data_IF_922183007570
#
_entry.id   IF_922183007570
#
_cell.length_a   1.000
_cell.length_b   1.000
_cell.length_c   1.000
_cell.angle_alpha   90.00
_cell.angle_beta   90.00
_cell.angle_gamma   90.00
#
_symmetry.space_group_name_H-M   'P 1'
#
loop_
_entity.id
_entity.type
_entity.pdbx_description
1 polymer ?
#
# COMPACT_ATOMS: atom_id res chain seq x y z
N UNK A 1 -4.80 16.97 -5.06
CA UNK A 1 -3.88 15.70 -4.21
C UNK A 1 -2.38 15.88 -3.63
N UNK A 2 -2.85 15.76 -2.44
CA UNK A 2 -1.25 16.03 -1.62
C UNK A 2 -0.86 14.69 -1.53
N UNK A 3 0.42 14.45 -2.11
CA UNK A 3 1.09 13.00 -1.99
C UNK A 3 2.91 13.46 -1.78
N UNK A 4 3.34 12.58 -1.52
CA UNK A 4 4.95 12.57 -1.40
C UNK A 4 5.55 12.62 -2.59
N UNK A 5 6.14 13.51 -3.04
CA UNK A 5 7.22 13.53 -4.54
C UNK A 5 8.97 13.90 -4.34
N UNK A 6 8.89 13.87 -2.68
CA UNK A 6 10.22 13.15 -3.06
C UNK A 6 11.33 11.84 -2.83
N UNK A 7 12.61 11.97 -2.54
CA UNK A 7 13.33 10.96 -2.76
C UNK A 7 13.19 9.53 -2.30
N UNK A 8 12.88 8.67 -3.08
CA UNK A 8 12.17 7.44 -2.35
C UNK A 8 13.57 6.88 -1.37
N UNK A 9 14.77 6.47 -2.21
CA UNK A 9 15.59 5.50 -1.47
C UNK A 9 16.35 6.62 -0.24
N UNK A 10 16.14 7.70 -0.09
CA UNK A 10 16.31 8.52 1.26
C UNK A 10 15.27 7.65 2.43
N UNK A 11 13.97 7.64 2.30
CA UNK A 11 12.83 6.71 2.98
C UNK A 11 13.48 5.15 3.74
N UNK A 12 13.50 4.69 2.58
CA UNK A 12 14.22 2.84 2.78
C UNK A 12 15.37 2.75 3.47
N UNK A 13 16.53 3.61 3.20
CA UNK A 13 17.75 3.63 3.48
C UNK A 13 17.39 3.89 5.39
N UNK A 14 16.34 4.67 5.86
CA UNK A 14 16.17 4.53 7.19
C UNK A 14 14.71 4.08 7.77
N UNK A 15 14.33 3.65 7.00
CA UNK A 15 12.65 2.88 7.32
C UNK A 15 13.10 1.22 7.07
N UNK A 16 14.08 0.60 6.32
CA UNK A 16 13.69 -0.67 5.87
C UNK A 16 13.13 -0.60 4.83
N UNK A 17 12.71 -2.06 4.00
CA UNK A 17 12.08 -2.48 2.62
C UNK A 17 10.59 -1.98 3.37
N UNK A 18 10.52 -1.33 1.98
CA UNK A 18 8.83 -0.63 1.38
C UNK A 18 8.44 -0.94 0.18
N UNK A 19 8.09 -2.32 -0.08
CA UNK A 19 7.58 -2.94 -1.87
C UNK A 19 6.89 -1.83 -2.36
N UNK A 20 5.72 -1.59 -1.29
CA UNK A 20 4.58 -0.90 -2.47
C UNK A 20 4.94 0.74 -2.79
N UNK A 21 6.82 0.83 -2.09
CA UNK A 21 7.18 2.22 -2.67
C UNK A 21 8.16 2.21 -3.98
N UNK A 22 8.89 0.80 -3.73
CA UNK A 22 9.74 0.89 -4.82
C UNK A 22 9.92 -0.71 -4.78
N UNK A 23 10.25 -1.18 -6.33
CA UNK A 23 10.58 -3.17 -6.14
C UNK A 23 12.64 -2.87 -6.00
N UNK A 24 12.92 -1.68 -6.23
CA UNK A 24 14.30 -1.45 -6.67
C UNK A 24 14.97 -1.46 -4.90
N UNK A 25 16.23 -2.16 -5.15
CA UNK A 25 16.90 -2.11 -3.16
C UNK A 25 17.88 -0.87 -3.41
N UNK A 26 17.88 -0.22 -2.60
CA UNK A 26 19.10 0.91 -2.26
C UNK A 26 20.38 -0.53 -2.35
N UNK A 27 21.37 0.43 -3.11
CA UNK A 27 22.93 0.07 -3.35
C UNK A 27 23.50 0.23 -1.66
N UNK A 28 23.75 -0.74 -1.53
CA UNK A 28 25.01 -0.76 -0.41
C UNK A 28 26.36 0.10 -0.52
N UNK A 29 26.82 0.75 0.02
CA UNK A 29 27.59 1.57 -0.15
C UNK A 29 28.24 2.63 0.13
N UNK A 30 27.26 3.56 0.79
CA UNK A 30 27.99 5.22 1.28
C UNK A 30 27.88 5.09 2.15
N UNK A 31 28.20 4.61 3.43
CA UNK A 31 27.77 4.78 4.63
C UNK A 31 29.16 4.66 5.29
N UNK A 32 30.35 3.57 4.63
CA UNK A 32 31.86 2.89 5.01
C UNK A 32 32.35 4.19 5.50
N UNK A 33 32.02 5.52 4.71
CA UNK A 33 33.05 6.79 5.62
C UNK A 33 32.44 7.54 6.95
N UNK A 34 31.13 7.23 7.59
CA UNK A 34 30.40 7.69 8.27
C UNK A 34 29.87 6.03 8.91
N UNK A 35 30.22 5.39 9.85
CA UNK A 35 29.39 4.69 10.68
C UNK A 35 28.27 5.26 11.80
N UNK A 36 27.52 5.05 11.00
CA UNK A 36 25.87 5.78 11.39
C UNK A 36 26.56 4.99 13.14
N UNK A 37 26.50 6.44 13.98
CA UNK A 37 26.68 6.14 15.70
C UNK A 37 25.60 5.27 15.51
N UNK A 38 25.13 4.02 15.82
CA UNK A 38 23.72 3.61 16.42
C UNK A 38 23.67 4.17 17.39
N UNK A 39 22.81 5.17 17.70
CA UNK A 39 22.42 5.45 18.82
C UNK A 39 21.42 4.71 19.41
N UNK A 40 21.17 4.41 20.44
CA UNK A 40 20.18 3.26 21.07
C UNK A 40 18.80 4.17 20.72
N UNK A 41 17.90 3.47 19.85
CA UNK A 41 16.50 3.84 19.77
C UNK A 41 15.78 3.84 20.75
N UNK A 42 15.45 5.54 20.64
CA UNK A 42 14.06 5.31 22.50
C UNK A 42 13.09 4.61 22.18
N UNK A 43 12.60 4.11 22.82
CA UNK A 43 10.75 3.75 22.53
C UNK A 43 10.18 4.90 22.13
N UNK A 44 9.84 5.81 21.78
CA UNK A 44 9.23 6.13 21.31
C UNK A 44 9.73 6.30 19.80
N UNK A 45 10.95 6.41 19.52
CA UNK A 45 11.60 6.15 17.98
C UNK A 45 11.18 5.25 17.44
N UNK A 46 11.64 3.92 18.18
CA UNK A 46 10.62 2.64 17.22
C UNK A 46 9.40 2.60 16.78
N UNK A 47 8.44 3.65 17.65
CA UNK A 47 6.49 3.40 17.86
C UNK A 47 6.89 5.00 16.02
N UNK A 48 7.64 5.53 16.00
CA UNK A 48 7.51 6.43 15.13
C UNK A 48 8.06 5.99 14.13
N UNK A 49 8.92 5.26 13.94
CA UNK A 49 9.75 4.46 12.56
C UNK A 49 8.57 3.33 12.00
N UNK A 50 7.58 2.32 12.93
CA UNK A 50 6.73 1.68 12.49
C UNK A 50 5.29 2.36 12.26
N UNK A 51 5.06 3.37 12.53
CA UNK A 51 3.62 4.91 11.81
C UNK A 51 4.27 4.73 10.34
N UNK A 52 5.78 5.51 10.58
CA UNK A 52 6.27 5.84 9.01
C UNK A 52 6.69 4.60 7.98
N UNK A 53 6.65 3.84 8.19
CA UNK A 53 6.58 2.49 6.89
C UNK A 53 5.52 2.53 6.88
N UNK A 54 4.11 2.34 7.38
CA UNK A 54 2.78 2.39 7.13
C UNK A 54 2.60 3.54 6.30
N UNK A 55 2.71 4.72 6.78
CA UNK A 55 2.70 5.83 6.07
C UNK A 55 3.04 5.90 4.79
N UNK A 56 4.54 5.47 4.19
CA UNK A 56 5.56 5.12 3.54
C UNK A 56 4.88 4.36 2.29
N UNK A 57 4.60 3.03 2.81
CA UNK A 57 4.25 2.07 2.34
C UNK A 57 3.26 2.07 0.84
N UNK A 58 1.65 2.66 1.85
CA UNK A 58 0.55 2.89 1.25
C UNK A 58 0.18 4.64 0.77
N UNK A 59 1.33 4.84 0.81
CA UNK A 59 1.16 6.74 0.36
C UNK A 59 0.63 7.79 1.08
N UNK A 60 0.05 7.46 2.50
CA UNK A 60 -1.02 8.19 3.20
C UNK A 60 -0.22 9.24 3.62
N UNK A 61 -1.35 10.24 3.86
CA UNK A 61 -0.97 11.18 4.48
C UNK A 61 -1.22 11.34 6.31
N UNK A 62 -0.85 11.98 7.09
CA UNK A 62 -0.65 11.77 8.39
C UNK A 62 -2.02 11.75 8.52
N UNK A 63 -3.37 13.38 8.59
CA UNK A 63 -4.10 13.19 8.99
C UNK A 63 -5.20 12.27 8.24
N UNK A 64 -5.29 11.18 7.07
CA UNK A 64 -5.39 10.11 6.68
C UNK A 64 -5.16 8.89 7.52
N UNK A 65 -3.91 8.63 7.90
CA UNK A 65 -3.70 7.38 8.76
C UNK A 65 -4.16 7.93 10.26
N UNK A 66 -4.54 9.10 11.05
CA UNK A 66 -5.59 9.33 12.20
C UNK A 66 -6.91 9.00 11.53
N UNK A 67 -7.01 9.49 10.74
CA UNK A 67 -8.26 9.05 10.27
C UNK A 67 -9.13 7.69 10.51
N UNK A 68 -7.96 6.50 9.49
CA UNK A 68 -8.39 5.17 9.86
C UNK A 68 -8.23 4.93 11.15
N UNK A 69 -6.74 5.47 12.15
CA UNK A 69 -6.49 4.61 13.21
C UNK A 69 -8.33 4.83 14.15
N UNK A 70 -8.88 6.06 13.95
CA UNK A 70 -10.07 6.11 14.91
C UNK A 70 -11.01 5.45 14.35
N UNK A 71 -11.06 5.03 12.88
CA UNK A 71 -12.37 4.64 12.75
C UNK A 71 -11.95 2.75 13.14
N UNK A 72 -10.48 2.39 12.81
CA UNK A 72 -10.57 1.52 13.56
C UNK A 72 -10.21 0.84 14.80
N UNK A 73 -10.39 2.27 15.72
CA UNK A 73 -10.92 2.13 17.91
C UNK A 73 -11.97 1.85 17.74
N UNK A 74 -13.21 2.26 16.03
CA UNK A 74 -14.25 2.00 16.94
C UNK A 74 -15.15 0.61 16.42
N UNK A 75 -14.02 0.09 15.73
CA UNK A 75 -14.66 -0.91 14.72
C UNK A 75 -14.23 -2.12 16.18
N UNK A 76 -15.27 -3.28 16.41
CA UNK A 76 -15.54 -4.40 17.46
C UNK A 76 -14.12 -5.61 16.42
N UNK A 77 -12.96 -5.37 17.15
CA UNK A 77 -11.87 -6.43 17.55
C UNK A 77 -10.74 -5.78 17.37
N UNK A 78 -9.29 -6.67 17.42
CA UNK A 78 -8.06 -5.86 17.29
C UNK A 78 -8.00 -4.55 16.50
N UNK A 79 -7.68 -3.69 16.95
CA UNK A 79 -7.25 -2.27 16.13
C UNK A 79 -6.33 -2.30 15.72
N UNK A 80 -5.23 -2.52 15.77
CA UNK A 80 -4.41 -2.93 14.74
C UNK A 80 -4.63 -3.74 13.50
N UNK A 81 -4.92 -4.70 13.82
CA UNK A 81 -5.65 -5.57 12.62
C UNK A 81 -6.91 -5.18 11.66
N UNK A 82 -7.90 -4.50 12.10
CA UNK A 82 -8.62 -3.45 11.26
C UNK A 82 -7.92 -2.30 10.52
N UNK A 83 -7.29 -1.87 11.48
CA UNK A 83 -6.22 -0.70 10.84
C UNK A 83 -5.68 -1.28 9.45
N UNK A 84 -4.86 -2.12 9.34
CA UNK A 84 -4.35 -2.84 8.10
C UNK A 84 -5.29 -3.13 7.38
N UNK A 85 -6.39 -4.30 7.47
CA UNK A 85 -7.25 -4.69 6.87
C UNK A 85 -7.96 -3.00 6.08
N UNK A 86 -8.18 -2.34 6.62
CA UNK A 86 -9.02 -0.78 5.46
C UNK A 86 -7.24 -0.44 4.91
N UNK A 87 -6.62 -0.53 5.28
CA UNK A 87 -5.50 0.56 4.75
C UNK A 87 -5.32 -1.00 2.93
N UNK A 88 -5.02 -2.28 3.80
CA UNK A 88 -4.81 -2.69 2.25
C UNK A 88 -6.01 -3.08 1.32
N UNK A 89 -7.58 -2.96 1.81
CA UNK A 89 -8.93 -3.16 1.04
C UNK A 89 -8.76 -1.56 -0.12
N UNK A 90 -7.93 -0.74 -0.13
CA UNK A 90 -8.00 0.55 -0.74
C UNK A 90 -7.94 -0.22 -2.03
N UNK A 91 -8.37 0.91 -3.19
CA UNK A 91 -7.96 0.37 -4.86
C UNK A 91 -7.04 0.47 -5.01
N UNK A 92 -5.77 1.67 -5.08
CA UNK A 92 -4.62 1.69 -5.05
C UNK A 92 -3.69 1.00 -4.58
N UNK A 93 -3.98 0.25 -3.71
CA UNK A 93 -2.86 -1.04 -3.07
C UNK A 93 -3.67 -2.12 -3.54
N UNK A 94 -5.12 -2.35 -4.00
CA UNK A 94 -5.42 -3.63 -4.76
C UNK A 94 -4.91 -4.02 -6.27
N UNK A 95 -5.13 -2.52 -6.47
CA UNK A 95 -4.15 -2.65 -8.36
C UNK A 95 -2.47 -3.01 -8.12
N UNK A 96 -2.28 -2.50 -6.89
CA UNK A 96 -0.52 -2.71 -7.12
C UNK A 96 -0.32 -4.11 -6.62
N UNK A 97 -1.02 -5.22 -5.43
CA UNK A 97 -1.34 -6.56 -5.53
C UNK A 97 -1.67 -7.18 -6.67
N UNK A 98 -2.59 -6.71 -7.62
CA UNK A 98 -2.76 -7.51 -8.49
C UNK A 98 -1.93 -7.55 -9.84
N UNK A 99 -0.54 -6.50 -9.51
CA UNK A 99 -0.03 -6.90 -10.12
C UNK A 99 -0.23 -5.74 -11.74
N UNK A 100 -1.13 -4.81 -11.47
CA UNK A 100 -1.82 -3.79 -12.57
C UNK A 100 -0.84 -2.41 -12.37
N UNK A 101 -0.18 -2.76 -11.42
CA UNK A 101 1.10 -1.54 -11.60
C UNK A 101 2.12 -1.98 -10.46
N UNK A 102 3.58 -1.52 -11.39
CA UNK A 102 4.35 -1.84 -10.39
C UNK A 102 4.72 -1.41 -9.15
N UNK A 103 3.92 0.13 -8.81
CA UNK A 103 4.41 0.52 -7.07
C UNK A 103 3.03 1.39 -7.24
N UNK A 104 2.48 1.50 -5.71
CA UNK A 104 1.65 1.93 -5.16
C UNK A 104 1.29 3.81 -5.93
N UNK A 105 2.16 4.55 -5.60
CA UNK A 105 1.94 6.06 -6.36
C UNK A 105 1.99 5.53 -7.82
N UNK A 106 2.33 4.24 -8.75
CA UNK A 106 1.54 3.68 -10.13
C UNK A 106 0.66 3.87 -10.19
N UNK A 107 -0.21 2.89 -9.18
CA UNK A 107 -1.73 2.42 -9.59
C UNK A 107 -2.63 4.04 -8.74
N UNK A 108 -2.04 4.81 -8.16
CA UNK A 108 -2.48 6.01 -7.29
C UNK A 108 -2.50 7.02 -9.13
N UNK A 109 -1.26 7.18 -9.67
CA UNK A 109 -1.94 7.56 -11.11
C UNK A 109 -2.74 7.13 -12.12
N UNK A 110 -2.70 5.84 -12.23
CA UNK A 110 -3.78 4.94 -13.08
C UNK A 110 -4.99 5.45 -12.53
N UNK A 111 -5.52 5.31 -11.26
CA UNK A 111 -6.72 5.75 -11.02
C UNK A 111 -7.14 7.05 -11.26
N UNK A 112 -6.67 7.83 -10.48
CA UNK A 112 -6.97 9.85 -10.50
C UNK A 112 -6.88 9.74 -12.03
N UNK A 113 -6.32 8.91 -13.26
CA UNK A 113 -6.33 9.25 -14.65
C UNK A 113 -7.65 8.96 -15.30
N UNK A 114 -8.83 7.82 -14.34
CA UNK A 114 -9.55 7.74 -14.84
C UNK A 114 -9.44 6.23 -15.54
N UNK A 115 -8.37 5.58 -15.61
CA UNK A 115 -8.16 4.16 -16.36
C UNK A 115 -8.94 2.96 -15.77
N UNK A 116 -9.20 2.87 -14.55
CA UNK A 116 -9.87 1.77 -13.73
C UNK A 116 -11.23 2.02 -13.45
N UNK A 117 -12.08 0.72 -13.51
CA UNK A 117 -13.71 0.68 -13.36
C UNK A 117 -13.87 -0.28 -12.28
N UNK A 118 -14.80 0.00 -11.46
CA UNK A 118 -14.99 -0.72 -10.41
C UNK A 118 -16.89 -1.37 -10.60
N UNK A 119 -16.63 -2.25 -11.00
CA UNK A 119 -18.20 -3.12 -11.28
C UNK A 119 -18.94 -1.80 -12.51
N UNK A 120 -17.96 -2.28 -13.12
CA UNK A 120 -18.22 -1.45 -14.84
C UNK A 120 -18.32 0.37 -14.43
N UNK A 121 -18.26 0.93 -13.54
CA UNK A 121 -18.30 2.38 -13.27
C UNK A 121 -16.72 2.60 -13.28
N UNK A 122 -16.64 3.99 -13.46
CA UNK A 122 -15.22 4.62 -13.38
C UNK A 122 -15.10 5.13 -11.73
N UNK A 123 -14.04 4.65 -10.87
CA UNK A 123 -13.51 4.91 -9.91
C UNK A 123 -12.25 5.90 -10.27
N UNK A 124 -12.27 7.02 -9.55
CA UNK A 124 -10.87 8.05 -9.92
C UNK A 124 -10.79 8.38 -8.49
N UNK A 125 -10.73 7.61 -7.30
CA UNK A 125 -10.77 7.77 -5.91
C UNK A 125 -9.74 6.82 -4.87
N UNK A 126 -8.51 6.98 -5.30
CA UNK A 126 -7.21 5.98 -4.76
C UNK A 126 -7.98 5.06 -3.42
N UNK A 127 -8.19 5.70 -2.54
CA UNK A 127 -8.71 5.90 -1.35
C UNK A 127 -10.16 5.32 -1.84
N UNK A 128 -10.73 4.82 -2.50
CA UNK A 128 -11.86 3.96 -2.58
C UNK A 128 -11.55 2.53 -1.83
N UNK A 129 -12.40 2.28 -0.48
CA UNK A 129 -12.28 0.95 -0.23
C UNK A 129 -13.59 -0.03 -0.71
N UNK A 130 -12.65 -1.07 -1.49
CA UNK A 130 -13.58 -2.29 -2.11
C UNK A 130 -13.81 -3.29 -0.82
N UNK A 131 -14.82 -3.21 -1.62
CA UNK A 131 -15.68 -4.52 -1.00
C UNK A 131 -15.86 -5.83 -1.68
N UNK A 132 -15.52 -7.27 -0.53
CA UNK A 132 -15.80 -8.09 -1.11
C UNK A 132 -16.58 -8.29 -2.28
N UNK A 133 -16.13 -9.13 -3.74
CA UNK A 133 -17.11 -9.57 -4.82
C UNK A 133 -16.91 -8.27 -5.35
N UNK A 134 -15.99 -7.19 -5.19
CA UNK A 134 -15.91 -5.98 -6.53
C UNK A 134 -15.07 -6.76 -7.10
N UNK A 135 -15.85 -6.22 -8.85
CA UNK A 135 -14.94 -6.44 -9.75
C UNK A 135 -14.21 -5.31 -10.43
N UNK A 136 -12.97 -5.29 -10.42
CA UNK A 136 -12.03 -4.22 -10.75
C UNK A 136 -11.84 -4.69 -12.10
N UNK A 137 -11.76 -4.22 -13.17
CA UNK A 137 -11.52 -3.55 -14.82
C UNK A 137 -10.99 -2.62 -15.28
N UNK A 138 -10.39 -2.76 -16.46
CA UNK A 138 -9.78 -1.70 -16.93
C UNK A 138 -10.64 -0.91 -17.92
N UNK A 139 -10.05 0.65 -18.37
CA UNK A 139 -11.33 1.22 -19.16
C UNK A 139 -10.95 0.89 -20.78
N UNK A 140 -11.99 0.47 -21.73
CA UNK A 140 -11.94 0.35 -22.86
C UNK A 140 -11.34 1.39 -24.07
N UNK A 141 -9.91 1.35 -23.64
CA UNK A 141 -9.33 2.26 -24.23
C UNK A 141 -7.97 1.61 -24.93
N UNK A 142 -7.59 1.99 -25.77
CA UNK A 142 -6.16 1.48 -26.27
C UNK A 142 -4.78 1.67 -24.83
N UNK A 143 -5.03 2.85 -24.83
CA UNK A 143 -4.20 3.67 -24.05
C UNK A 143 -4.00 3.00 -22.67
N UNK A 144 -5.47 2.27 -21.85
CA UNK A 144 -5.09 2.06 -20.31
C UNK A 144 -5.23 0.96 -20.65
N UNK A 145 -5.46 -0.01 -21.36
CA UNK A 145 -5.20 -1.85 -21.99
C UNK A 145 -4.07 -1.94 -22.05
N UNK A 146 -3.07 -1.26 -22.80
CA UNK A 146 -1.85 -1.41 -22.98
C UNK A 146 -0.43 -0.95 -21.76
N UNK A 147 -1.26 -0.25 -20.96
CA UNK A 147 -0.37 0.31 -19.80
C UNK A 147 -0.67 -0.91 -19.01
N UNK A 148 -1.92 -1.38 -18.74
CA UNK A 148 -1.90 -2.41 -17.50
C UNK A 148 -1.65 -3.94 -18.08
N UNK A 149 -1.72 -4.41 -18.85
CA UNK A 149 -0.58 -5.31 -19.67
C UNK A 149 0.48 -5.50 -19.78
N UNK A 150 1.13 -4.34 -20.14
CA UNK A 150 2.47 -4.10 -19.83
C UNK A 150 2.76 -4.09 -18.44
N UNK A 151 2.03 -3.61 -17.25
CA UNK A 151 2.54 -3.95 -16.31
C UNK A 151 2.53 -5.64 -15.45
N UNK A 152 1.37 -6.33 -16.26
CA UNK A 152 1.06 -7.49 -15.82
C UNK A 152 2.12 -8.57 -16.32
N UNK A 153 2.58 -7.58 -17.70
CA UNK A 153 3.53 -9.06 -18.72
C UNK A 153 4.87 -8.84 -17.66
N UNK A 154 5.20 -7.04 -17.14
CA UNK A 154 6.68 -7.47 -16.68
C UNK A 154 6.48 -7.68 -14.80
N UNK A 155 5.69 -7.77 -14.10
CA UNK A 155 5.98 -8.20 -12.92
C UNK A 155 5.72 -9.35 -12.75
N UNK A 156 7.07 -9.81 -12.00
CA UNK A 156 7.65 -11.50 -12.04
C UNK A 156 5.79 -11.43 -10.87
N UNK A 157 5.57 -13.10 -10.95
CA UNK A 157 4.39 -13.39 -10.31
C UNK A 157 4.95 -13.61 -9.12
N UNK A 158 4.41 -12.23 -8.15
CA UNK A 158 4.49 -12.62 -6.64
C UNK A 158 3.08 -13.20 -6.35
N UNK A 159 3.38 -14.30 -5.45
CA UNK A 159 1.95 -14.93 -4.98
C UNK A 159 0.69 -14.44 -4.18
N UNK A 160 0.08 -14.26 -5.39
CA UNK A 160 -1.48 -13.47 -5.04
C UNK A 160 -1.69 -13.76 -3.85
N UNK A 161 -2.18 -12.94 -2.64
CA UNK A 161 -2.96 -13.47 -1.64
C UNK A 161 -4.47 -13.50 -2.29
N UNK A 162 -4.89 -14.48 -1.07
CA UNK A 162 -6.15 -15.90 -1.81
C UNK A 162 -7.24 -14.75 -1.70
N UNK A 163 -7.56 -13.66 -1.00
CA UNK A 163 -8.34 -12.67 -0.84
C UNK A 163 -8.59 -12.00 -2.29
N UNK A 164 -7.93 -11.92 -3.67
CA UNK A 164 -7.68 -11.64 -4.65
C UNK A 164 -7.60 -12.28 -6.13
N UNK A 165 -8.09 -12.36 -6.99
CA UNK A 165 -8.08 -13.65 -8.15
C UNK A 165 -7.85 -12.23 -9.32
N UNK A 166 -6.79 -12.56 -10.35
CA UNK A 166 -6.60 -12.35 -11.54
C UNK A 166 -7.07 -13.27 -12.81
N UNK A 167 -7.90 -12.22 -13.82
CA UNK A 167 -8.13 -12.97 -14.72
C UNK A 167 -7.33 -12.10 -15.68
N UNK A 168 -5.89 -13.11 -16.18
CA UNK A 168 -4.85 -12.70 -17.06
C UNK A 168 -5.58 -12.42 -18.90
N UNK A 169 -6.75 -13.22 -18.85
CA UNK A 169 -7.11 -12.92 -20.42
C UNK A 169 -7.70 -11.53 -20.48
N UNK A 170 -8.65 -11.49 -19.34
CA UNK A 170 -9.63 -10.59 -19.88
C UNK A 170 -8.77 -9.25 -18.67
N UNK A 171 -8.04 -9.29 -18.16
CA UNK A 171 -7.10 -7.70 -17.20
C UNK A 171 -8.26 -7.74 -16.64
N UNK A 172 -8.77 -8.59 -15.74
CA UNK A 172 -10.08 -8.77 -14.85
C UNK A 172 -9.54 -9.29 -13.27
N UNK A 173 -9.46 -8.08 -12.45
CA UNK A 173 -9.24 -8.45 -10.72
C UNK A 173 -10.52 -8.70 -10.06
N UNK A 174 -10.71 -9.39 -9.19
CA UNK A 174 -12.05 -9.74 -8.43
C UNK A 174 -11.39 -9.69 -7.04
N UNK A 175 -12.04 -9.05 -5.82
CA UNK A 175 -12.00 -8.80 -4.58
C UNK A 175 -12.64 -10.02 -4.07
N UNK A 176 -12.27 -11.25 -3.16
CA UNK A 176 -13.25 -12.45 -3.23
C UNK A 176 -13.71 -11.98 -1.20
N UNK A 177 -12.47 -11.86 -0.79
CA UNK A 177 -12.97 -11.60 0.86
C UNK A 177 -12.42 -10.46 1.30
N UNK A 178 -12.47 -10.18 2.33
CA UNK A 178 -11.50 -9.31 3.19
C UNK A 178 -10.37 -9.95 3.18
N UNK A 179 -9.05 -9.36 3.63
CA UNK A 179 -7.82 -9.80 3.44
C UNK A 179 -7.74 -10.48 5.11
N UNK A 180 -6.91 -11.25 5.76
CA UNK A 180 -6.73 -11.50 6.91
C UNK A 180 -5.25 -11.00 7.22
N UNK A 181 -4.98 -10.76 8.77
CA UNK A 181 -3.75 -10.26 8.92
C UNK A 181 -2.65 -10.84 8.24
N UNK A 182 -2.85 -11.89 8.04
CA UNK A 182 -2.18 -12.86 7.82
C UNK A 182 -1.06 -12.88 6.77
N UNK A 183 -1.88 -11.96 5.54
CA UNK A 183 -1.28 -11.82 3.93
C UNK A 183 -1.23 -11.03 3.62
N UNK A 184 -0.97 -9.64 4.59
CA UNK A 184 -0.46 -8.25 4.75
C UNK A 184 1.08 -8.69 4.17
N UNK A 185 1.71 -8.36 3.19
CA UNK A 185 2.95 -8.04 2.33
C UNK A 185 3.50 -7.22 2.88
N UNK A 186 3.38 -6.32 3.98
CA UNK A 186 4.44 -5.67 4.56
C UNK A 186 4.43 -6.32 6.09
N UNK A 187 6.31 -6.55 6.47
CA UNK A 187 6.54 -6.93 7.79
C UNK A 187 6.32 -5.74 8.92
N UNK A 188 5.48 -5.49 9.90
CA UNK A 188 5.26 -4.24 10.48
C UNK A 188 4.57 -4.92 11.63
N UNK A 189 4.74 -4.42 13.03
CA UNK A 189 3.85 -4.53 14.06
C UNK A 189 3.09 -3.72 14.23
N UNK A 190 1.76 -3.81 14.13
CA UNK A 190 0.80 -2.58 14.66
C UNK A 190 0.61 -2.10 15.72
N UNK A 191 0.65 -3.31 17.11
CA UNK A 191 0.63 -2.74 18.25
C UNK A 191 1.73 -1.65 18.50
N UNK A 192 2.82 -1.32 18.16
CA UNK A 192 3.79 -0.17 17.98
C UNK A 192 3.02 0.80 17.49
N UNK A 193 2.57 0.84 16.55
CA UNK A 193 1.42 1.79 15.99
C UNK A 193 0.01 2.43 16.68
N UNK A 194 -0.52 1.62 16.69
CA UNK A 194 -1.67 1.71 17.97
C UNK A 194 -1.39 2.45 19.03
N UNK A 195 -0.06 1.77 19.67
CA UNK A 195 0.68 2.73 20.93
C UNK A 195 0.75 4.01 20.77
N UNK A 196 1.46 4.35 19.21
CA UNK A 196 1.84 5.74 19.25
C UNK A 196 0.76 6.72 19.45
N UNK A 197 -0.39 6.46 18.73
CA UNK A 197 -1.57 7.20 18.54
C UNK A 197 -2.39 7.54 20.07
N UNK A 198 -2.42 5.94 20.79
CA UNK A 198 -2.73 6.38 22.08
C UNK A 198 -2.56 7.49 23.20
N UNK A 199 -1.21 7.79 22.71
CA UNK A 199 -0.73 8.30 23.47
C UNK A 199 -0.73 10.24 23.20
N UNK A 200 -1.36 10.20 21.47
CA UNK A 200 -1.76 11.44 21.00
C UNK A 200 -3.01 12.10 21.21
N UNK A 201 -3.71 11.26 21.64
CA UNK A 201 -5.44 11.52 21.82
C UNK A 201 -4.82 11.84 23.74
#
# INVERSE_FOLDING_TARGET
MSRYRGPRFKKIRRLGALPGLTSKRPRSGSDLKNPLRSVKRSQYRIRLEEKQKLRFHYGLTERQLLRYVHIAGKAKGSTGQVLLQLLEMRLDNILFRLGMASTIPGARQLVNHRHILVNGRIVDIPSYRCKPRDIITTKDKQRSKALIQNYIASSPHEELPNHLTIDSFQYKGLVNQIIDSKWIGLKINELLVVEYYSRQT
#
